data_IF_290150118027
#
_entry.id   IF_290150118027
#
_cell.length_a   1.000
_cell.length_b   1.000
_cell.length_c   1.000
_cell.angle_alpha   90.00
_cell.angle_beta   90.00
_cell.angle_gamma   90.00
#
_symmetry.space_group_name_H-M   'P 1'
#
loop_
_entity.id
_entity.type
_entity.pdbx_description
1 polymer ?
#
# COMPACT_ATOMS: atom_id res chain seq x y z
N UNK A 1 -0.02 -23.73 -23.07
CA UNK A 1 -0.22 -23.92 -22.31
C UNK A 1 -0.14 -23.15 -21.14
N UNK A 2 -0.77 -22.28 -20.32
CA UNK A 2 -0.79 -21.55 -19.20
C UNK A 2 -0.28 -22.06 -18.25
N UNK A 3 0.59 -21.74 -17.43
CA UNK A 3 1.03 -22.39 -15.94
C UNK A 3 -0.09 -22.24 -14.80
N UNK A 4 -0.79 -23.48 -14.24
CA UNK A 4 -1.37 -23.26 -13.36
C UNK A 4 -1.52 -22.46 -12.40
N UNK A 5 -2.08 -21.69 -11.72
CA UNK A 5 -2.36 -20.49 -10.61
C UNK A 5 -1.98 -21.39 -9.30
N UNK A 6 -0.31 -20.36 -8.83
CA UNK A 6 -0.30 -20.64 -7.11
C UNK A 6 -1.07 -21.06 -6.35
N UNK A 7 -0.72 -21.52 -5.27
CA UNK A 7 -2.19 -21.66 -4.32
C UNK A 7 -2.38 -20.32 -3.82
N UNK A 8 -1.34 -19.31 -3.78
CA UNK A 8 -1.47 -18.01 -3.39
C UNK A 8 -2.68 -17.53 -4.22
N UNK A 9 -2.30 -17.13 -5.67
CA UNK A 9 -3.13 -16.56 -6.78
C UNK A 9 -4.69 -17.26 -7.01
N UNK A 10 -4.35 -18.15 -6.82
CA UNK A 10 -6.29 -19.41 -6.85
C UNK A 10 -6.82 -18.55 -5.21
N UNK A 11 -6.29 -18.62 -4.26
CA UNK A 11 -6.74 -17.75 -3.18
C UNK A 11 -7.21 -16.49 -3.47
N UNK A 12 -6.04 -15.92 -3.59
CA UNK A 12 -6.82 -14.04 -4.16
C UNK A 12 -7.64 -14.05 -5.30
N UNK A 13 -7.36 -15.03 -6.21
CA UNK A 13 -9.45 -14.72 -7.15
C UNK A 13 -10.40 -15.56 -6.36
N UNK A 14 -10.38 -16.03 -5.51
CA UNK A 14 -11.27 -16.55 -4.77
C UNK A 14 -12.17 -15.73 -4.06
N UNK A 15 -11.05 -14.57 -3.20
CA UNK A 15 -11.53 -13.81 -2.36
C UNK A 15 -12.04 -12.72 -2.92
N UNK A 16 -11.12 -12.49 -4.18
CA UNK A 16 -12.02 -11.00 -5.14
C UNK A 16 -13.35 -11.73 -5.77
N UNK A 17 -13.47 -12.89 -5.80
CA UNK A 17 -14.59 -13.57 -6.43
C UNK A 17 -16.08 -13.57 -5.45
N UNK A 18 -15.58 -13.14 -3.80
CA UNK A 18 -16.89 -13.31 -3.03
C UNK A 18 -16.46 -14.24 -1.50
N UNK A 19 -15.12 -14.95 -1.76
CA UNK A 19 -14.95 -15.59 -0.30
C UNK A 19 -14.23 -14.51 0.36
N UNK A 20 -14.75 -14.98 1.64
CA UNK A 20 -14.97 -14.33 3.25
C UNK A 20 -13.12 -14.68 3.68
N UNK A 21 -12.57 -13.68 4.37
CA UNK A 21 -11.20 -13.84 4.58
C UNK A 21 -11.44 -13.10 6.04
N UNK A 22 -10.56 -13.74 7.10
CA UNK A 22 -10.10 -12.22 8.04
C UNK A 22 -8.73 -11.85 7.70
N UNK A 23 -8.74 -10.53 8.58
CA UNK A 23 -7.60 -9.23 8.15
C UNK A 23 -6.34 -9.75 8.21
N UNK A 24 -5.67 -10.34 9.38
CA UNK A 24 -4.75 -11.03 9.29
C UNK A 24 -4.33 -12.17 8.17
N UNK A 25 -5.10 -13.36 8.24
CA UNK A 25 -5.24 -14.13 6.43
C UNK A 25 -4.83 -13.38 5.77
N UNK A 26 -5.52 -12.18 5.19
CA UNK A 26 -5.45 -11.59 4.15
C UNK A 26 -3.86 -10.69 4.13
N UNK A 27 -3.64 -10.28 5.05
CA UNK A 27 -2.36 -9.19 5.78
C UNK A 27 -1.03 -10.52 5.12
N UNK A 28 -1.18 -11.75 4.95
CA UNK A 28 -0.34 -13.32 5.01
C UNK A 28 -0.46 -13.17 3.50
N UNK A 29 -1.59 -13.57 2.92
CA UNK A 29 -1.86 -13.77 1.96
C UNK A 29 -0.98 -12.35 1.04
N UNK A 30 -1.23 -11.42 0.94
CA UNK A 30 -0.67 -10.36 0.07
C UNK A 30 0.79 -10.30 0.54
N UNK A 31 1.72 -10.71 1.49
CA UNK A 31 2.38 -10.69 1.67
C UNK A 31 3.68 -11.51 1.03
N UNK A 32 2.57 -12.97 0.66
CA UNK A 32 3.10 -14.32 -0.36
C UNK A 32 2.83 -13.44 -2.11
N UNK A 33 1.57 -12.99 -1.98
CA UNK A 33 1.51 -12.64 -3.63
C UNK A 33 2.35 -10.74 -3.85
N UNK A 34 2.89 -10.51 -2.73
CA UNK A 34 4.12 -9.67 -2.98
C UNK A 34 5.23 -10.54 -3.37
N UNK A 35 5.81 -11.52 -2.68
CA UNK A 35 6.84 -12.39 -3.46
C UNK A 35 6.95 -12.84 -4.78
N UNK A 36 5.43 -13.32 -4.65
CA UNK A 36 5.36 -13.86 -6.49
C UNK A 36 5.16 -12.01 -7.45
N UNK A 37 5.16 -11.38 -7.28
CA UNK A 37 5.13 -9.79 -7.79
C UNK A 37 3.44 -9.98 -8.58
N UNK A 38 2.84 -10.66 -8.01
CA UNK A 38 1.15 -10.38 -8.52
C UNK A 38 0.23 -9.31 -7.74
N UNK A 39 1.06 -7.81 -7.93
CA UNK A 39 0.56 -6.60 -6.81
C UNK A 39 -0.97 -6.40 -7.35
N UNK A 40 -1.14 -6.39 -8.41
CA UNK A 40 -3.10 -6.44 -9.09
C UNK A 40 -3.79 -6.85 -8.22
N UNK A 41 -3.40 -8.19 -8.42
CA UNK A 41 -4.62 -9.32 -7.35
C UNK A 41 -4.33 -8.88 -6.02
N UNK A 42 -3.11 -8.98 -5.40
CA UNK A 42 -2.70 -8.33 -3.83
C UNK A 42 -3.97 -6.95 -3.80
N UNK A 43 -3.88 -5.86 -4.57
CA UNK A 43 -4.64 -4.82 -4.52
C UNK A 43 -5.80 -5.37 -4.77
N UNK A 44 -6.37 -5.89 -5.56
CA UNK A 44 -7.83 -6.26 -5.63
C UNK A 44 -8.27 -6.59 -4.77
N UNK A 45 -7.50 -7.57 -4.08
CA UNK A 45 -8.09 -8.58 -2.52
C UNK A 45 -8.44 -7.54 -1.52
N UNK A 46 -7.19 -6.69 -1.61
CA UNK A 46 -7.25 -5.79 -0.26
C UNK A 46 -8.37 -4.67 -0.55
N UNK A 47 -9.05 -4.46 -1.99
CA UNK A 47 -9.59 -2.98 -2.27
C UNK A 47 -11.49 -4.27 -2.38
N UNK A 48 -11.58 -5.51 -2.51
CA UNK A 48 -12.67 -6.07 -2.23
C UNK A 48 -12.96 -6.61 -0.26
N UNK A 49 -11.55 -6.58 0.26
CA UNK A 49 -11.80 -6.79 1.75
C UNK A 49 -12.42 -4.98 2.33
N UNK A 50 -11.61 -4.35 2.11
CA UNK A 50 -11.80 -2.84 2.45
C UNK A 50 -13.39 -2.76 2.02
N UNK A 51 -13.81 -2.77 0.97
CA UNK A 51 -15.26 -2.34 0.69
C UNK A 51 -16.43 -3.37 1.34
N UNK A 52 -16.00 -4.78 1.51
CA UNK A 52 -16.72 -5.34 2.72
C UNK A 52 -16.68 -4.85 4.09
N UNK A 53 -15.44 -4.44 4.67
CA UNK A 53 -16.06 -3.77 5.69
C UNK A 53 -16.66 -2.34 6.30
N UNK A 54 -16.38 -1.60 4.95
CA UNK A 54 -17.18 -0.37 4.93
C UNK A 54 -18.55 -0.31 4.78
N UNK A 55 -19.26 -1.13 4.10
CA UNK A 55 -20.38 -1.89 3.50
C UNK A 55 -20.97 -2.75 4.86
N UNK A 56 -20.25 -2.98 5.22
CA UNK A 56 -20.50 -3.48 7.07
C UNK A 56 -20.69 -5.10 6.58
N UNK A 57 -20.09 -5.67 5.44
CA UNK A 57 -20.42 -7.06 5.06
C UNK A 57 -19.53 -8.02 6.23
N UNK A 58 -18.22 -7.38 6.47
CA UNK A 58 -17.69 -8.31 7.51
C UNK A 58 -17.59 -7.51 8.69
N UNK A 59 -16.86 -7.65 9.70
CA UNK A 59 -16.68 -6.66 11.00
C UNK A 59 -15.25 -5.73 10.69
N UNK A 60 -15.54 -4.37 11.38
CA UNK A 60 -14.19 -3.38 10.92
C UNK A 60 -13.33 -3.85 11.86
N UNK A 61 -12.08 -4.27 11.01
CA UNK A 61 -11.12 -4.78 11.57
C UNK A 61 -10.48 -3.63 12.44
N UNK A 62 -9.39 -4.18 13.37
CA UNK A 62 -9.38 -3.26 14.25
C UNK A 62 -7.76 -1.96 13.51
N UNK A 63 -8.16 -1.27 14.66
CA UNK A 63 -7.79 0.12 14.13
C UNK A 63 -5.79 -0.11 13.23
N UNK A 64 -5.21 -1.69 14.33
CA UNK A 64 -3.75 -2.08 13.91
C UNK A 64 -4.10 -2.62 12.37
N UNK A 65 -4.59 -3.61 12.60
CA UNK A 65 -5.31 -3.86 11.17
C UNK A 65 -5.37 -3.49 9.99
N UNK A 66 -6.09 -2.19 10.18
CA UNK A 66 -6.42 -1.34 9.44
C UNK A 66 -5.66 -0.34 8.56
N UNK A 67 -4.52 -0.22 9.58
CA UNK A 67 -3.41 0.33 9.27
C UNK A 67 -2.69 -0.20 8.22
N UNK A 68 -2.24 -1.54 8.81
CA UNK A 68 -1.60 -2.37 8.23
C UNK A 68 -2.50 -2.82 6.88
N UNK A 69 -3.87 -3.11 6.04
CA UNK A 69 -4.32 -3.13 5.55
C UNK A 69 -4.23 -1.89 4.53
N UNK A 70 -4.22 -0.81 4.95
CA UNK A 70 -4.37 0.66 4.10
C UNK A 70 -2.98 0.60 3.27
N UNK A 71 -2.15 0.37 4.53
CA UNK A 71 -0.65 0.05 4.31
C UNK A 71 -0.22 -0.22 2.72
N UNK A 72 -0.38 -1.48 2.86
CA UNK A 72 -0.34 -2.88 1.92
C UNK A 72 -0.92 -2.37 0.54
N UNK A 73 -2.29 -1.74 0.73
CA UNK A 73 -3.38 -1.24 -0.14
C UNK A 73 -2.23 -0.22 -1.06
N UNK A 74 -1.91 0.53 -0.73
CA UNK A 74 -0.78 1.79 -0.97
C UNK A 74 0.02 1.24 -1.78
N UNK A 75 0.69 0.22 -1.07
CA UNK A 75 2.14 -0.32 -2.17
C UNK A 75 1.90 -1.00 -3.01
N UNK A 76 0.57 -2.11 -3.19
CA UNK A 76 0.49 -2.34 -3.84
C UNK A 76 -0.21 -1.76 -5.39
N UNK A 77 -0.78 -0.92 -4.69
CA UNK A 77 -1.35 0.25 -5.94
C UNK A 77 -0.45 0.99 -6.61
N UNK A 78 1.42 1.36 -6.09
CA UNK A 78 1.87 2.00 -6.71
C UNK A 78 3.14 1.08 -7.56
N UNK A 79 3.20 -0.19 -7.22
CA UNK A 79 3.83 -1.12 -7.30
C UNK A 79 3.05 -1.92 -8.68
N UNK A 80 1.80 -1.58 -9.11
CA UNK A 80 0.75 -2.76 -9.80
C UNK A 80 1.11 -1.84 -11.13
N UNK A 81 1.72 -2.89 -11.89
CA UNK A 81 2.47 -2.36 -13.15
C UNK A 81 1.30 -2.45 -14.45
N UNK A 82 -0.05 -2.23 -13.99
CA UNK A 82 -1.00 -2.72 -15.23
C UNK A 82 -1.42 -0.98 -14.81
N UNK A 83 -1.07 -0.77 -14.01
CA UNK A 83 -1.81 0.96 -13.67
C UNK A 83 -1.57 2.16 -14.17
N UNK A 84 -1.87 3.44 -14.24
CA UNK A 84 -1.53 4.55 -15.14
C UNK A 84 -0.42 4.74 -14.16
N UNK A 85 0.52 5.25 -14.65
CA UNK A 85 1.98 5.49 -13.90
C UNK A 85 1.89 6.33 -13.24
N UNK A 86 1.25 7.80 -13.48
CA UNK A 86 0.83 8.87 -12.52
C UNK A 86 -0.41 8.94 -11.72
N UNK A 87 -1.15 8.47 -12.24
CA UNK A 87 -2.76 8.18 -11.12
C UNK A 87 -2.66 7.30 -10.18
N UNK A 88 -1.90 6.15 -10.08
CA UNK A 88 -1.37 4.98 -9.10
C UNK A 88 -0.47 5.74 -7.84
N UNK A 89 0.16 6.90 -8.32
CA UNK A 89 1.30 7.37 -7.27
C UNK A 89 0.42 7.90 -6.26
N UNK A 90 -0.96 8.76 -7.10
CA UNK A 90 -1.27 9.96 -6.37
C UNK A 90 -2.65 9.30 -5.43
N UNK A 91 -2.93 8.13 -6.20
CA UNK A 91 -4.19 7.23 -5.31
C UNK A 91 -2.92 6.28 -3.72
N UNK A 92 -2.02 6.30 -4.03
CA UNK A 92 -1.36 5.58 -3.35
C UNK A 92 -1.33 6.38 -2.15
N UNK A 93 -0.85 7.39 -2.55
CA UNK A 93 -0.57 9.11 -1.81
C UNK A 93 -1.71 9.09 -1.16
N UNK A 94 -2.79 9.04 -1.32
CA UNK A 94 -3.95 9.33 -0.89
C UNK A 94 -4.06 8.10 0.32
N UNK A 95 -4.00 7.14 -0.24
CA UNK A 95 -4.12 6.54 1.11
C UNK A 95 -3.33 6.37 2.60
N UNK A 96 -1.83 6.98 2.34
CA UNK A 96 -1.37 7.43 3.06
C UNK A 96 -1.83 8.52 4.14
N UNK A 97 -2.19 9.50 3.55
CA UNK A 97 -2.48 10.40 4.07
C UNK A 97 -3.75 10.38 4.78
N UNK A 98 -4.73 9.61 4.39
CA UNK A 98 -6.06 8.86 5.10
C UNK A 98 -5.28 8.23 6.16
N UNK A 99 -4.27 7.57 6.89
CA UNK A 99 -3.89 7.46 7.97
C UNK A 99 -3.21 8.30 8.56
N UNK A 100 -2.01 8.99 8.08
CA UNK A 100 -1.01 9.67 8.97
C UNK A 100 -1.50 11.10 8.53
N UNK A 101 -0.34 12.33 8.51
CA UNK A 101 0.07 13.45 8.04
C UNK A 101 1.08 13.00 7.38
N UNK A 102 1.18 13.81 5.90
CA UNK A 102 2.25 13.73 5.65
C UNK A 102 2.88 14.79 5.66
N UNK A 103 2.55 16.29 5.99
CA UNK A 103 3.08 17.08 5.74
C UNK A 103 4.91 17.55 6.82
N UNK A 104 5.71 17.64 6.03
CA UNK A 104 6.73 17.77 6.37
C UNK A 104 7.30 18.98 7.52
N UNK A 105 6.25 19.77 7.26
CA UNK A 105 6.90 21.25 8.07
C UNK A 105 5.87 21.13 9.54
N UNK A 106 5.10 20.31 9.16
CA UNK A 106 4.18 20.38 10.90
C UNK A 106 4.98 18.98 11.72
N UNK A 107 4.90 19.48 13.34
CA UNK A 107 4.98 18.87 14.08
C UNK A 107 3.94 16.90 14.04
N UNK A 108 2.99 17.24 13.37
CA UNK A 108 2.61 16.16 13.52
C UNK A 108 2.29 15.20 12.52
N UNK A 109 3.72 15.71 11.86
CA UNK A 109 3.99 14.48 10.39
C UNK A 109 4.15 13.09 11.10
N UNK A 110 3.42 12.45 10.50
CA UNK A 110 3.79 11.07 10.82
C UNK A 110 5.19 10.84 11.10
N UNK A 111 5.45 9.67 12.48
CA UNK A 111 6.68 9.10 12.47
C UNK A 111 6.54 7.32 12.34
N UNK A 112 5.01 7.27 11.38
CA UNK A 112 5.31 5.67 10.89
C UNK A 112 6.63 5.30 10.42
N UNK A 113 7.41 4.12 10.38
CA UNK A 113 8.53 3.79 9.34
C UNK A 113 7.74 3.34 8.44
N UNK A 114 6.51 2.96 8.13
CA UNK A 114 6.39 2.07 7.27
C UNK A 114 5.82 2.88 6.54
N UNK A 115 4.96 3.99 6.75
CA UNK A 115 4.21 5.13 6.36
C UNK A 115 5.56 6.58 5.29
N UNK A 116 6.30 6.51 6.13
CA UNK A 116 7.68 7.17 5.39
C UNK A 116 8.82 6.80 4.32
N UNK A 117 8.10 5.49 4.40
CA UNK A 117 9.25 4.89 3.47
C UNK A 117 8.39 4.58 2.62
N UNK A 118 7.49 4.04 2.62
CA UNK A 118 6.57 4.45 1.57
C UNK A 118 6.14 5.90 0.69
N UNK A 119 5.79 6.71 1.39
CA UNK A 119 6.59 8.23 1.50
C UNK A 119 7.14 8.40 0.47
N UNK A 120 8.96 7.96 1.14
CA UNK A 120 9.86 8.35 -0.25
C UNK A 120 9.81 7.41 -1.21
N UNK A 121 9.53 6.20 -1.05
CA UNK A 121 9.55 5.58 -2.42
C UNK A 121 8.60 6.34 -3.37
N UNK A 122 6.95 6.56 -3.25
CA UNK A 122 6.37 7.08 -4.15
C UNK A 122 7.36 8.19 -5.02
N UNK A 123 7.63 9.72 -4.10
CA UNK A 123 7.98 10.53 -4.39
C UNK A 123 9.13 10.38 -5.33
N UNK A 124 10.04 9.05 -4.97
CA UNK A 124 11.13 9.07 -5.69
C UNK A 124 10.77 8.38 -7.56
N UNK A 125 9.42 7.95 -7.49
CA UNK A 125 9.15 7.33 -8.34
C UNK A 125 8.48 8.65 -9.30
N UNK A 126 7.66 9.71 -8.60
CA UNK A 126 7.26 10.72 -9.15
C UNK A 126 8.40 11.20 -9.85
N UNK A 127 9.54 11.38 -8.71
CA UNK A 127 11.18 12.17 -9.84
C UNK A 127 11.49 11.09 -11.04
N UNK A 128 10.99 10.55 -11.00
CA UNK A 128 11.55 9.10 -12.06
C UNK A 128 10.73 9.64 -13.20
N UNK A 129 10.03 9.52 -13.45
CA UNK A 129 8.69 9.99 -13.98
C UNK A 129 8.66 10.89 -14.86
N UNK A 130 8.83 11.99 -13.97
CA UNK A 130 9.09 14.19 -14.21
C UNK A 130 10.39 14.53 -14.65
N UNK A 131 11.09 13.51 -14.14
CA UNK A 131 12.44 14.44 -13.49
C UNK A 131 12.64 15.59 -12.72
N UNK A 132 11.35 16.14 -12.36
CA UNK A 132 11.41 17.36 -11.53
C UNK A 132 12.13 17.49 -10.28
N UNK A 133 12.90 17.81 -9.74
CA UNK A 133 13.98 17.78 -8.68
C UNK A 133 13.01 17.97 -7.21
N UNK A 134 12.20 18.62 -7.43
CA UNK A 134 11.36 18.96 -6.11
C UNK A 134 11.02 17.77 -5.53
N UNK A 135 10.57 16.59 -6.28
CA UNK A 135 9.71 15.53 -6.05
C UNK A 135 11.22 14.62 -5.61
N UNK A 136 12.15 14.63 -6.12
CA UNK A 136 13.55 13.79 -5.46
C UNK A 136 14.04 14.49 -4.16
N UNK A 137 13.76 15.74 -4.18
CA UNK A 137 14.31 16.22 -2.42
C UNK A 137 12.74 16.12 -1.74
N UNK A 138 12.03 15.75 -1.67
CA UNK A 138 10.53 15.83 -1.06
C UNK A 138 11.00 14.34 -0.99
N UNK A 139 11.40 13.25 -1.85
CA UNK A 139 11.29 11.62 -1.06
C UNK A 139 12.86 11.63 0.00
N UNK A 140 13.63 12.38 -0.28
CA UNK A 140 14.55 12.30 0.65
C UNK A 140 14.25 13.03 2.08
N UNK A 141 13.40 13.51 1.85
CA UNK A 141 13.13 14.59 3.33
C UNK A 141 12.29 13.20 3.77
N UNK A 142 11.62 12.68 3.40
CA UNK A 142 11.14 11.26 4.18
C UNK A 142 12.21 10.66 4.40
N UNK A 143 13.16 10.00 3.69
CA UNK A 143 13.64 9.23 4.52
C UNK A 143 14.61 9.70 5.18
N UNK A 144 15.05 10.82 5.27
CA UNK A 144 16.02 11.30 6.20
C UNK A 144 15.01 11.46 7.42
N UNK A 145 13.78 11.51 7.53
CA UNK A 145 12.85 11.92 8.81
C UNK A 145 12.80 10.26 9.60
N UNK A 146 12.67 9.19 8.07
CA UNK A 146 13.04 8.12 8.96
C UNK A 146 14.27 7.49 10.05
N UNK A 147 15.23 7.73 9.42
CA UNK A 147 16.79 7.73 9.81
C UNK A 147 16.54 8.13 11.24
N UNK A 148 16.05 9.92 11.08
CA UNK A 148 15.82 10.30 13.07
C UNK A 148 15.17 9.79 13.58
N UNK A 149 14.15 9.16 12.93
CA UNK A 149 13.22 8.37 13.87
C UNK A 149 13.76 6.97 14.53
N UNK A 150 14.82 6.80 13.84
CA UNK A 150 15.27 5.51 14.14
C UNK A 150 16.33 5.59 15.09
N UNK A 151 16.81 6.77 14.90
CA UNK A 151 18.09 7.16 16.14
C UNK A 151 17.62 7.76 17.31
N UNK A 152 16.23 7.99 17.84
CA UNK A 152 15.55 8.46 18.96
C UNK A 152 14.70 7.60 19.79
#
# INVERSE_FOLDING_TARGET
>A
MSRPDSVNVAEAKAVIAGKEIKSQQLLKLVAELKKERVFGLARKALEKHQADYLNKRISIPSQTDKRKLTQQLSLCTYKDPDLNPTDKLDSALDFLKGLDSLDLKSNDCTKDQETLSQAGAIFKRKWELTSQTAYLETSLAYYARLYVNRSG
#
